data_IF_280969838122
#
_entry.id   IF_280969838122
#
_cell.length_a   1.000
_cell.length_b   1.000
_cell.length_c   1.000
_cell.angle_alpha   90.00
_cell.angle_beta   90.00
_cell.angle_gamma   90.00
#
_symmetry.space_group_name_H-M   'P 1'
#
loop_
_entity.id
_entity.type
_entity.pdbx_description
1 polymer ?
#
# COMPACT_ATOMS: atom_id res chain seq x y z
N UNK A 1 4.77 -27.54 9.83
CA UNK A 1 4.09 -27.83 10.43
C UNK A 1 2.88 -28.72 10.04
N UNK A 2 2.57 -28.69 8.83
CA UNK A 2 1.58 -30.20 8.45
C UNK A 2 2.01 -31.66 8.38
N UNK A 3 3.80 -31.49 7.91
CA UNK A 3 4.47 -32.76 8.25
C UNK A 3 4.88 -33.18 9.73
N UNK A 4 4.90 -32.34 10.34
CA UNK A 4 5.28 -32.73 11.69
C UNK A 4 4.67 -34.03 12.65
N UNK A 5 3.65 -34.58 11.80
CA UNK A 5 3.15 -35.94 11.83
C UNK A 5 3.69 -36.97 11.92
N UNK A 6 4.23 -36.89 10.26
CA UNK A 6 5.42 -38.08 9.50
C UNK A 6 6.99 -38.29 10.55
N UNK A 7 6.90 -37.43 11.68
CA UNK A 7 8.27 -37.66 12.21
C UNK A 7 9.26 -37.91 11.53
N UNK A 8 9.35 -36.34 10.43
CA UNK A 8 10.58 -36.30 9.36
C UNK A 8 11.66 -35.59 9.92
N UNK A 9 11.30 -34.99 11.38
CA UNK A 9 12.25 -33.45 11.62
C UNK A 9 11.62 -34.19 13.59
N UNK A 10 12.73 -33.67 14.37
CA UNK A 10 12.32 -33.11 15.66
C UNK A 10 12.37 -31.74 16.14
N UNK A 11 13.00 -31.11 15.35
CA UNK A 11 13.15 -29.32 15.52
C UNK A 11 12.35 -28.64 14.57
N UNK A 12 12.07 -27.49 14.83
CA UNK A 12 12.15 -26.51 14.26
C UNK A 12 12.34 -24.96 14.43
N UNK A 13 13.70 -24.70 13.63
CA UNK A 13 14.04 -23.69 14.15
C UNK A 13 13.69 -22.53 13.40
N UNK A 14 13.61 -21.48 13.96
CA UNK A 14 13.21 -20.09 13.64
C UNK A 14 14.44 -18.92 14.05
N UNK A 15 14.60 -17.78 13.31
CA UNK A 15 15.43 -16.68 13.95
C UNK A 15 14.96 -16.48 14.85
N UNK A 16 13.38 -15.84 15.10
CA UNK A 16 12.75 -15.13 16.21
C UNK A 16 11.77 -15.75 16.06
N UNK A 17 11.02 -15.44 17.52
CA UNK A 17 9.26 -16.23 17.19
C UNK A 17 8.45 -15.42 16.86
N UNK A 18 8.75 -14.34 16.52
CA UNK A 18 8.05 -13.72 15.54
C UNK A 18 8.23 -14.08 14.25
N UNK A 19 8.98 -14.54 14.05
CA UNK A 19 9.25 -15.30 12.26
C UNK A 19 8.44 -16.37 12.57
N UNK A 20 7.56 -16.94 13.43
CA UNK A 20 7.05 -18.05 13.49
C UNK A 20 5.53 -18.38 12.86
N UNK A 21 4.86 -17.40 13.23
CA UNK A 21 3.71 -17.42 12.92
C UNK A 21 2.92 -15.70 12.90
N UNK A 22 2.25 -15.47 11.96
CA UNK A 22 1.35 -14.10 11.62
C UNK A 22 0.75 -13.31 12.73
N UNK A 23 0.18 -14.01 13.73
CA UNK A 23 -0.62 -13.76 14.99
C UNK A 23 0.03 -14.81 16.48
N UNK A 24 -0.64 -14.24 17.59
CA UNK A 24 -0.54 -15.17 18.39
C UNK A 24 -1.43 -16.52 18.29
N UNK A 25 -2.32 -16.11 18.00
CA UNK A 25 -3.75 -17.03 17.52
C UNK A 25 -2.94 -18.56 16.69
N UNK A 26 -2.03 -18.06 15.80
CA UNK A 26 -1.76 -19.02 15.04
C UNK A 26 -0.30 -19.32 15.66
N UNK A 27 0.30 -18.84 16.34
CA UNK A 27 1.07 -19.29 17.14
C UNK A 27 1.03 -20.06 17.89
N UNK A 28 -0.07 -20.18 18.86
CA UNK A 28 -0.39 -21.33 20.06
C UNK A 28 -1.01 -22.31 19.41
N UNK A 29 -1.63 -22.02 18.51
CA UNK A 29 -2.39 -23.55 17.73
C UNK A 29 -0.96 -24.19 16.82
N UNK A 30 -0.22 -23.57 16.28
CA UNK A 30 0.60 -24.32 15.54
C UNK A 30 1.50 -24.60 16.76
N UNK A 31 2.50 -24.60 18.07
CA UNK A 31 2.67 -24.69 19.13
C UNK A 31 1.87 -26.13 19.58
N UNK A 32 1.24 -25.94 19.88
CA UNK A 32 0.32 -26.86 20.33
C UNK A 32 0.57 -28.18 19.44
N UNK A 33 0.43 -28.07 18.13
CA UNK A 33 0.22 -29.10 17.48
C UNK A 33 1.83 -29.91 16.91
N UNK A 34 2.97 -28.90 17.02
CA UNK A 34 4.45 -29.40 16.94
C UNK A 34 4.06 -30.07 18.56
N UNK A 35 3.99 -30.06 19.28
CA UNK A 35 4.43 -30.45 21.03
C UNK A 35 3.14 -31.83 20.80
N UNK A 36 2.28 -31.92 20.48
CA UNK A 36 1.57 -32.55 20.21
C UNK A 36 1.92 -33.84 19.59
N UNK A 37 2.90 -33.74 18.18
CA UNK A 37 3.82 -34.57 17.73
C UNK A 37 5.18 -34.80 18.10
N UNK A 38 5.34 -33.98 19.03
CA UNK A 38 7.13 -34.31 19.97
C UNK A 38 7.63 -33.49 19.16
N UNK A 39 7.86 -32.63 18.39
CA UNK A 39 8.43 -31.71 17.80
C UNK A 39 8.56 -30.29 18.22
N UNK A 40 9.80 -29.95 18.70
CA UNK A 40 10.12 -28.90 19.41
C UNK A 40 10.24 -27.45 18.48
N UNK A 41 9.86 -26.38 19.04
CA UNK A 41 10.19 -25.24 18.60
C UNK A 41 11.35 -24.47 19.11
N UNK A 42 12.61 -24.26 18.52
CA UNK A 42 13.23 -22.96 19.17
C UNK A 42 13.62 -21.72 18.26
N UNK A 43 14.72 -20.96 18.92
CA UNK A 43 14.86 -19.55 18.40
C UNK A 43 15.97 -19.62 18.47
N UNK A 44 17.01 -19.37 17.04
CA UNK A 44 18.31 -19.13 17.42
C UNK A 44 18.73 -17.80 17.83
N UNK A 45 18.00 -16.64 18.63
CA UNK A 45 18.41 -15.60 19.19
C UNK A 45 17.87 -15.63 20.52
N UNK A 46 16.47 -16.30 20.48
CA UNK A 46 16.01 -15.83 21.82
C UNK A 46 16.04 -16.80 22.43
N UNK A 47 16.85 -17.51 23.83
CA UNK A 47 17.04 -18.28 25.13
C UNK A 47 16.25 -18.24 26.17
N UNK A 48 14.95 -19.65 25.51
CA UNK A 48 13.76 -19.79 26.25
C UNK A 48 13.95 -20.94 27.08
N UNK A 49 13.93 -20.86 28.36
CA UNK A 49 14.09 -21.82 29.44
C UNK A 49 12.58 -22.63 29.42
N UNK A 50 13.06 -24.43 29.15
CA UNK A 50 11.83 -25.25 29.47
C UNK A 50 10.92 -24.77 30.62
N UNK A 51 11.49 -24.14 31.39
CA UNK A 51 10.40 -24.04 32.87
C UNK A 51 9.69 -23.54 32.51
N UNK A 52 8.82 -23.19 33.75
CA UNK A 52 7.37 -22.19 33.62
C UNK A 52 7.93 -20.58 33.28
N UNK A 53 9.32 -20.11 33.97
CA UNK A 53 9.30 -19.12 33.44
C UNK A 53 9.45 -19.02 32.17
N UNK A 54 9.78 -19.63 31.21
CA UNK A 54 10.04 -19.59 29.71
C UNK A 54 8.78 -19.33 29.20
N UNK A 55 7.49 -19.87 30.03
CA UNK A 55 6.34 -19.84 29.92
C UNK A 55 5.92 -18.23 29.57
N UNK A 56 6.38 -17.25 30.69
CA UNK A 56 5.99 -16.19 31.06
C UNK A 56 6.76 -15.66 29.94
N UNK A 57 8.11 -15.67 29.81
CA UNK A 57 9.00 -14.92 28.94
C UNK A 57 8.57 -14.71 27.40
N UNK A 58 7.94 -15.92 26.75
CA UNK A 58 7.58 -16.16 26.02
C UNK A 58 6.24 -15.31 25.29
N UNK A 59 5.36 -15.58 26.44
CA UNK A 59 4.03 -14.63 26.30
C UNK A 59 4.63 -13.30 26.26
N UNK A 60 5.79 -12.53 26.84
CA UNK A 60 5.54 -11.58 26.69
C UNK A 60 6.54 -11.15 25.44
N UNK A 61 7.28 -11.95 25.13
CA UNK A 61 8.07 -12.01 23.89
C UNK A 61 6.51 -11.20 22.52
N UNK A 62 6.11 -12.25 22.62
CA UNK A 62 5.04 -12.33 21.59
C UNK A 62 3.91 -11.00 21.89
N UNK A 63 3.51 -10.90 23.41
CA UNK A 63 2.80 -9.81 23.06
C UNK A 63 3.22 -8.06 22.90
N UNK A 64 4.92 -8.68 23.03
CA UNK A 64 5.58 -7.15 22.82
C UNK A 64 5.77 -7.10 21.36
N UNK A 65 5.82 -7.92 20.57
CA UNK A 65 6.13 -7.99 19.19
C UNK A 65 4.37 -7.65 18.57
N UNK A 66 3.44 -8.29 19.23
CA UNK A 66 2.00 -7.92 18.88
C UNK A 66 1.39 -6.30 18.73
N UNK A 67 2.35 -6.00 19.87
CA UNK A 67 2.21 -4.37 20.31
C UNK A 67 2.91 -3.58 19.69
N UNK A 68 4.09 -4.06 19.08
CA UNK A 68 5.41 -2.63 17.78
C UNK A 68 4.66 -2.98 17.06
N UNK A 69 3.69 -4.06 16.43
CA UNK A 69 3.26 -3.98 15.14
C UNK A 69 1.96 -3.24 14.78
N UNK A 70 1.24 -3.29 15.98
CA UNK A 70 0.28 -2.26 16.16
C UNK A 70 0.90 -0.85 16.41
N UNK A 71 1.43 -0.27 17.11
CA UNK A 71 1.59 1.15 17.27
C UNK A 71 2.44 1.40 16.34
N UNK A 72 3.72 0.50 15.27
CA UNK A 72 3.82 0.61 13.93
C UNK A 72 2.95 1.51 13.49
N UNK A 73 1.52 0.63 12.49
CA UNK A 73 0.62 0.82 11.92
C UNK A 73 -0.18 2.14 12.66
N UNK A 74 -0.23 2.34 13.43
CA UNK A 74 -0.33 3.69 14.04
C UNK A 74 0.10 4.79 13.50
N UNK A 75 1.52 4.53 13.91
CA UNK A 75 2.38 5.55 13.31
C UNK A 75 2.42 5.85 12.08
N UNK A 76 1.90 4.84 11.46
CA UNK A 76 2.34 5.09 9.63
C UNK A 76 1.43 5.48 9.20
N UNK A 77 -0.56 5.36 9.82
CA UNK A 77 -1.44 6.20 9.54
C UNK A 77 -1.34 7.71 9.68
N UNK A 78 -1.23 7.85 11.25
CA UNK A 78 -0.98 8.95 11.19
C UNK A 78 0.05 9.88 10.31
N UNK A 79 1.43 9.27 10.38
CA UNK A 79 2.15 10.21 9.53
C UNK A 79 1.82 10.34 7.84
N UNK A 80 0.75 9.37 7.11
CA UNK A 80 0.11 9.51 6.09
C UNK A 80 -0.31 10.52 6.03
N UNK A 81 -1.50 10.39 7.34
CA UNK A 81 -2.67 11.63 7.35
C UNK A 81 -2.29 12.85 7.01
N UNK A 82 -1.00 13.03 7.85
CA UNK A 82 -0.34 14.50 8.15
C UNK A 82 0.11 14.20 6.38
N UNK A 83 0.57 14.03 5.83
CA UNK A 83 1.07 14.13 4.21
C UNK A 83 0.33 14.36 3.53
N UNK A 84 -0.94 13.86 3.77
CA UNK A 84 -2.21 14.48 2.64
C UNK A 84 -2.46 16.20 3.30
N UNK A 85 -2.15 16.32 4.56
CA UNK A 85 -2.87 17.43 5.17
C UNK A 85 -2.29 18.88 4.55
N UNK A 86 -0.39 18.24 4.25
CA UNK A 86 0.28 18.77 4.04
C UNK A 86 0.30 18.95 2.36
N UNK A 87 -0.40 18.56 1.39
CA UNK A 87 -0.55 18.35 -0.08
C UNK A 87 0.86 18.00 -0.75
N UNK A 88 1.36 16.73 0.56
CA UNK A 88 2.02 15.44 0.50
C UNK A 88 1.46 14.11 -0.50
N UNK A 89 2.50 13.53 -1.48
CA UNK A 89 1.92 12.58 -1.90
C UNK A 89 2.61 11.31 -1.24
N UNK A 90 1.53 10.32 -0.42
CA UNK A 90 2.25 9.29 0.69
C UNK A 90 2.92 8.45 -0.06
N UNK A 91 3.17 8.37 -1.04
CA UNK A 91 4.04 7.23 -2.12
C UNK A 91 3.67 6.94 -3.37
N UNK A 92 4.35 5.77 -4.26
CA UNK A 92 4.01 5.71 -5.34
C UNK A 92 5.23 6.30 -6.20
N UNK A 93 4.81 6.45 -7.48
CA UNK A 93 5.28 6.88 -9.04
C UNK A 93 4.83 8.33 -8.95
N UNK A 94 3.75 9.19 -8.60
CA UNK A 94 3.26 10.07 -8.67
C UNK A 94 1.61 10.37 -9.23
N UNK A 95 1.44 11.35 -9.99
CA UNK A 95 0.22 11.12 -10.97
C UNK A 95 0.05 11.60 -12.22
N UNK A 96 0.21 10.73 -13.55
CA UNK A 96 0.18 11.35 -14.25
C UNK A 96 -0.39 13.30 -14.46
N UNK A 97 0.17 13.78 -15.27
CA UNK A 97 0.17 15.65 -15.14
C UNK A 97 0.74 15.90 -14.22
N UNK A 98 1.48 15.22 -13.39
CA UNK A 98 2.28 15.98 -12.20
C UNK A 98 3.48 15.38 -12.07
N UNK A 99 4.59 16.32 -11.40
CA UNK A 99 5.78 16.16 -10.92
C UNK A 99 5.75 16.40 -9.34
N UNK A 100 6.95 15.54 -8.60
CA UNK A 100 6.86 15.79 -7.06
C UNK A 100 8.18 16.16 -6.47
N UNK A 101 8.00 17.07 -5.75
CA UNK A 101 9.67 17.85 -5.53
C UNK A 101 10.22 16.98 -4.57
N UNK A 102 11.12 17.13 -3.77
CA UNK A 102 12.47 16.45 -3.10
C UNK A 102 11.01 16.82 -1.54
N UNK A 103 10.25 17.11 -1.26
CA UNK A 103 9.44 16.97 -0.31
C UNK A 103 7.94 16.22 -0.81
N UNK A 104 8.11 15.77 -1.83
CA UNK A 104 7.15 15.39 -2.05
C UNK A 104 5.79 15.79 -2.03
N UNK A 105 5.79 16.89 -2.56
CA UNK A 105 5.03 18.19 -3.05
C UNK A 105 4.10 17.65 -4.51
N UNK A 106 3.34 17.65 -4.95
CA UNK A 106 2.73 18.22 -6.39
C UNK A 106 2.75 19.44 -7.21
N UNK A 107 3.69 19.37 -8.26
CA UNK A 107 3.74 20.32 -9.41
C UNK A 107 3.09 19.77 -10.76
N UNK A 108 2.13 21.18 -11.18
CA UNK A 108 1.69 20.75 -12.73
C UNK A 108 3.05 20.17 -13.64
N UNK A 109 2.93 19.15 -14.50
CA UNK A 109 3.98 19.02 -14.95
C UNK A 109 3.06 19.54 -16.37
N UNK A 110 4.39 20.59 -16.93
CA UNK A 110 3.59 21.06 -18.16
C UNK A 110 3.61 20.62 -19.14
N UNK A 111 4.37 19.17 -19.13
CA UNK A 111 4.57 18.46 -20.74
C UNK A 111 3.95 17.12 -20.67
N UNK A 112 2.86 16.66 -19.89
CA UNK A 112 1.79 15.77 -19.56
C UNK A 112 0.50 16.60 -19.06
N UNK A 113 0.68 16.84 -18.19
CA UNK A 113 -0.58 17.74 -18.10
C UNK A 113 -1.66 18.27 -18.98
N UNK A 114 -1.21 18.57 -20.20
CA UNK A 114 -2.13 19.38 -21.39
C UNK A 114 -3.03 17.94 -21.76
N UNK A 115 -1.97 16.93 -22.05
CA UNK A 115 -2.31 15.76 -21.88
C UNK A 115 -3.55 15.09 -21.09
N UNK A 116 -3.69 15.19 -20.32
CA UNK A 116 -4.98 14.92 -18.98
C UNK A 116 -5.38 15.83 -19.30
N UNK A 117 -5.69 17.41 -19.33
CA UNK A 117 -6.35 18.43 -20.04
C UNK A 117 -7.32 18.13 -21.17
N UNK A 118 -7.05 17.51 -22.61
CA UNK A 118 -7.65 17.35 -23.27
C UNK A 118 -7.89 15.88 -23.17
N UNK A 119 -7.65 14.98 -22.59
CA UNK A 119 -8.59 13.68 -22.51
C UNK A 119 -9.56 13.66 -21.77
N UNK A 120 -9.77 14.58 -20.73
CA UNK A 120 -11.21 14.66 -20.27
C UNK A 120 -11.97 15.48 -21.14
N UNK A 121 -11.43 16.89 -22.27
CA UNK A 121 -12.49 17.33 -22.83
C UNK A 121 -12.86 16.48 -23.94
N UNK A 122 -12.19 15.62 -25.06
CA UNK A 122 -12.18 14.38 -25.68
C UNK A 122 -13.27 13.42 -25.42
N UNK A 123 -13.24 13.02 -23.47
CA UNK A 123 -14.51 12.13 -23.21
C UNK A 123 -16.06 12.82 -23.33
N UNK A 124 -15.72 14.10 -22.81
CA UNK A 124 -16.77 14.92 -22.43
C UNK A 124 -17.74 15.68 -24.03
N UNK A 125 -16.71 15.25 -24.87
CA UNK A 125 -17.30 15.20 -26.41
C UNK A 125 -17.46 14.52 -27.06
N UNK A 126 -17.34 13.19 -25.98
CA UNK A 126 -18.07 11.72 -26.65
C UNK A 126 -17.07 10.90 -27.34
N UNK A 127 -15.78 11.13 -27.14
CA UNK A 127 -15.09 10.08 -27.49
C UNK A 127 -14.99 9.18 -26.46
N UNK A 128 -14.58 7.82 -26.61
CA UNK A 128 -14.72 6.38 -26.13
C UNK A 128 -13.23 6.34 -25.33
N UNK A 129 -13.48 6.18 -24.00
CA UNK A 129 -11.70 5.43 -23.52
C UNK A 129 -11.11 4.68 -24.03
N UNK A 130 -11.45 3.71 -24.97
CA UNK A 130 -10.27 3.48 -26.25
C UNK A 130 -9.75 3.79 -27.63
N UNK A 131 -10.36 5.09 -27.95
CA UNK A 131 -9.71 6.23 -28.86
C UNK A 131 -9.05 7.24 -28.02
N UNK A 132 -9.68 7.47 -26.78
CA UNK A 132 -8.79 8.28 -25.94
C UNK A 132 -7.12 7.84 -25.61
N UNK A 133 -7.44 6.30 -24.81
CA UNK A 133 -5.87 5.72 -24.90
C UNK A 133 -4.72 5.54 -26.16
N UNK A 134 -5.63 5.19 -27.52
CA UNK A 134 -5.09 4.97 -28.51
C UNK A 134 -4.58 6.10 -28.83
N UNK A 135 -5.08 7.39 -29.08
CA UNK A 135 -4.62 9.01 -28.95
C UNK A 135 -3.40 9.07 -28.14
N UNK A 136 -3.21 8.76 -27.00
CA UNK A 136 -2.55 8.73 -25.88
C UNK A 136 -1.00 8.46 -26.24
N UNK A 137 -1.36 6.82 -26.87
CA UNK A 137 0.03 5.94 -27.08
C UNK A 137 0.40 6.11 -28.29
N UNK A 138 -0.54 7.01 -29.86
CA UNK A 138 0.35 7.40 -30.95
C UNK A 138 1.03 8.75 -30.69
N UNK A 139 0.27 9.32 -29.96
CA UNK A 139 1.53 10.84 -29.38
C UNK A 139 2.63 10.13 -28.49
N UNK A 140 2.99 8.76 -28.60
CA UNK A 140 4.26 8.46 -27.41
C UNK A 140 4.15 8.86 -25.89
N UNK A 141 3.07 9.44 -25.79
CA UNK A 141 2.70 9.16 -24.47
C UNK A 141 2.72 8.52 -23.31
N UNK A 142 3.69 8.19 -22.26
CA UNK A 142 3.73 7.02 -21.15
C UNK A 142 2.77 7.11 -19.56
N UNK A 143 2.56 6.01 -19.52
CA UNK A 143 2.24 5.96 -18.24
C UNK A 143 2.97 6.31 -17.07
N UNK A 144 2.75 7.23 -16.06
CA UNK A 144 3.57 6.78 -14.87
C UNK A 144 4.25 5.92 -14.63
N UNK A 145 4.35 4.78 -14.91
CA UNK A 145 4.91 3.68 -14.62
C UNK A 145 5.84 3.24 -16.11
N UNK A 146 5.74 3.93 -17.12
CA UNK A 146 6.79 4.26 -18.28
C UNK A 146 6.26 3.56 -18.71
N UNK A 147 5.27 2.66 -18.95
CA UNK A 147 4.19 1.66 -19.94
C UNK A 147 3.55 2.41 -20.94
N UNK A 148 2.86 1.85 -21.95
CA UNK A 148 1.46 2.04 -22.93
C UNK A 148 0.43 2.25 -21.74
N UNK A 149 -0.22 3.54 -22.36
CA UNK A 149 -1.48 3.20 -21.53
C UNK A 149 -2.57 2.17 -21.87
N UNK A 150 -3.39 1.79 -20.80
CA UNK A 150 -4.83 0.76 -21.08
C UNK A 150 -5.64 1.23 -20.61
N UNK A 151 -6.52 0.74 -21.57
CA UNK A 151 -8.25 0.94 -21.15
C UNK A 151 -8.20 1.47 -19.42
N UNK A 152 -8.04 0.49 -18.72
CA UNK A 152 -7.87 0.92 -17.20
C UNK A 152 -7.69 1.70 -16.82
N UNK A 153 -6.03 2.25 -17.14
CA UNK A 153 -5.54 3.64 -17.10
C UNK A 153 -6.00 4.84 -16.83
N UNK A 154 -6.97 5.01 -18.57
CA UNK A 154 -7.32 5.67 -18.79
C UNK A 154 -9.30 5.69 -17.54
N UNK A 155 -9.34 4.85 -17.61
CA UNK A 155 -10.77 5.12 -16.89
C UNK A 155 -10.36 5.36 -15.30
N UNK A 156 -9.19 4.99 -14.55
CA UNK A 156 -8.12 5.46 -13.68
C UNK A 156 -7.98 6.71 -13.46
N UNK A 157 -7.44 7.38 -14.80
CA UNK A 157 -7.35 8.97 -15.33
C UNK A 157 -8.49 9.30 -14.71
N UNK A 158 -9.35 9.09 -15.93
CA UNK A 158 -10.69 10.59 -15.65
C UNK A 158 -11.54 10.04 -14.48
N UNK A 159 -10.93 9.11 -13.61
CA UNK A 159 -12.08 9.02 -12.25
C UNK A 159 -11.30 9.46 -11.05
N UNK A 160 -10.16 10.03 -11.02
CA UNK A 160 -8.64 11.27 -10.14
C UNK A 160 -8.99 12.72 -10.09
N UNK A 161 -9.69 11.93 -8.47
CA UNK A 161 -10.02 13.77 -8.34
C UNK A 161 -8.94 14.36 -8.06
N UNK A 162 -7.56 13.50 -7.75
CA UNK A 162 -6.74 14.99 -7.94
C UNK A 162 -6.39 15.75 -8.62
N UNK A 163 -6.60 15.15 -10.02
CA UNK A 163 -7.01 16.72 -10.76
C UNK A 163 -7.97 17.56 -10.86
N UNK A 164 -8.74 17.65 -10.13
CA UNK A 164 -9.61 18.71 -9.29
C UNK A 164 -9.18 19.50 -7.86
N UNK A 165 -7.67 18.87 -7.47
CA UNK A 165 -6.97 19.19 -6.40
C UNK A 165 -7.10 18.71 -5.17
N UNK A 166 -7.78 17.28 -5.04
CA UNK A 166 -8.07 16.74 -4.20
C UNK A 166 -7.56 15.72 -3.38
N UNK A 167 -6.69 15.46 -2.23
CA UNK A 167 -6.24 14.30 -1.53
C UNK A 167 -7.17 13.74 -0.82
N UNK A 168 -7.14 12.35 -1.11
CA UNK A 168 -7.70 11.41 0.02
C UNK A 168 -6.89 10.57 0.84
N UNK A 169 -6.95 10.31 1.57
CA UNK A 169 -6.47 8.47 2.36
C UNK A 169 -7.09 8.46 3.31
N UNK A 170 -7.75 7.26 3.66
CA UNK A 170 -8.97 6.35 4.07
C UNK A 170 -10.20 7.56 3.85
N UNK A 171 -10.33 8.30 5.57
CA UNK A 171 -11.71 8.94 5.62
C UNK A 171 -11.35 9.86 5.31
N UNK A 172 -10.53 10.67 5.59
CA UNK A 172 -9.66 11.83 5.21
C UNK A 172 -9.30 12.55 4.12
N UNK A 173 -10.62 13.53 3.48
CA UNK A 173 -10.42 14.31 2.36
C UNK A 173 -10.20 15.61 2.31
N UNK A 174 -8.78 15.90 1.54
CA UNK A 174 -8.23 17.37 1.82
C UNK A 174 -8.75 18.22 0.41
N UNK A 175 -9.77 18.83 0.01
CA UNK A 175 -9.83 19.51 -1.04
C UNK A 175 -8.49 20.91 -1.21
N UNK A 176 -8.50 21.07 -2.19
CA UNK A 176 -7.56 22.19 -2.60
C UNK A 176 -6.13 22.01 -2.06
N UNK A 177 -5.55 20.92 -2.02
CA UNK A 177 -4.45 20.30 -1.39
C UNK A 177 -3.43 20.28 -2.67
N UNK A 178 -3.62 20.05 -4.05
CA UNK A 178 -2.49 19.88 -4.95
C UNK A 178 -3.21 20.82 -5.89
N UNK A 179 -2.38 21.63 -6.66
CA UNK A 179 -2.73 22.37 -7.73
C UNK A 179 -3.76 21.88 -8.84
N UNK A 180 -5.12 22.02 -8.89
CA UNK A 180 -6.31 21.55 -10.22
C UNK A 180 -5.12 21.61 -11.26
N UNK A 181 -5.42 20.39 -11.94
CA UNK A 181 -5.13 20.42 -13.61
C UNK A 181 -6.65 20.72 -14.31
N UNK A 182 -7.76 19.98 -13.74
CA UNK A 182 -8.98 19.96 -14.65
C UNK A 182 -10.27 21.17 -14.11
N UNK A 183 -11.03 21.92 -14.41
CA UNK A 183 -11.95 22.49 -13.75
C UNK A 183 -12.67 21.74 -13.34
N UNK A 184 -13.48 21.90 -11.95
CA UNK A 184 -14.25 20.92 -11.08
C UNK A 184 -15.68 20.47 -12.13
N UNK A 185 -16.22 21.29 -12.53
CA UNK A 185 -17.29 21.73 -13.79
C UNK A 185 -17.22 20.35 -14.73
N UNK A 186 -15.90 20.54 -15.68
CA UNK A 186 -15.70 19.10 -16.51
C UNK A 186 -15.36 18.08 -15.88
N UNK A 187 -14.90 17.77 -14.74
CA UNK A 187 -14.94 16.90 -14.29
C UNK A 187 -16.23 16.03 -13.63
N UNK A 188 -17.14 16.80 -13.26
CA UNK A 188 -18.13 16.63 -13.11
C UNK A 188 -19.10 15.85 -14.15
N UNK A 189 -19.07 16.84 -15.24
CA UNK A 189 -19.58 16.51 -16.75
C UNK A 189 -18.80 14.89 -17.37
N UNK A 190 -17.65 14.74 -16.68
CA UNK A 190 -17.42 13.23 -17.46
C UNK A 190 -17.52 12.26 -16.39
N UNK A 191 -18.32 11.88 -15.01
CA UNK A 191 -18.60 11.31 -14.39
C UNK A 191 -20.32 10.94 -14.33
#
# INVERSE_FOLDING_TARGET
>A
IKDSDKKLFDIVLVWKLDRFARNRYDSARYKTQLKKNGVKLMSATEIISEGPEGIILESVLEGYAEYYSADLAEKVVRGQTENILKGRCNGGRGTFGYTLDSERKFHIDPLTSPFVLESFRKYNEGSTMKEIRDWLNENGIKNPVGGAFTYNSVEHMLKNRRYIGELKFRDVVVPDAIPPIIPLELFEDVQ
#
